data_IF_212741226360
#
_entry.id   IF_212741226360
#
_cell.length_a   1.000
_cell.length_b   1.000
_cell.length_c   1.000
_cell.angle_alpha   90.00
_cell.angle_beta   90.00
_cell.angle_gamma   90.00
#
_symmetry.space_group_name_H-M   'P 1'
#
loop_
_entity.id
_entity.type
_entity.pdbx_description
1 polymer ?
#
# COMPACT_ATOMS: atom_id res chain seq x y z
N UNK A 1 -8.02 10.03 52.08
CA UNK A 1 -7.42 9.31 53.36
C UNK A 1 -5.63 9.71 52.48
N UNK A 2 -4.88 10.10 53.31
CA UNK A 2 -3.02 10.24 53.06
C UNK A 2 -2.76 11.83 52.92
N UNK A 3 -3.09 12.69 53.58
CA UNK A 3 -2.32 14.10 53.37
C UNK A 3 -0.91 13.78 53.56
N UNK A 4 -0.21 14.59 53.17
CA UNK A 4 0.92 15.43 53.66
C UNK A 4 1.72 16.16 52.05
N UNK A 5 1.77 17.02 52.42
CA UNK A 5 2.25 18.33 51.37
C UNK A 5 4.05 18.34 51.72
N UNK A 6 4.87 18.14 50.81
CA UNK A 6 6.33 18.37 51.19
C UNK A 6 6.16 19.72 49.79
N UNK A 7 7.66 20.07 50.81
CA UNK A 7 7.89 21.84 50.52
C UNK A 7 9.43 21.57 50.24
N UNK A 8 10.29 21.26 49.05
CA UNK A 8 11.52 21.75 49.09
C UNK A 8 11.57 22.66 48.11
N UNK A 9 12.71 23.30 48.69
CA UNK A 9 12.84 24.59 49.00
C UNK A 9 14.00 25.00 47.66
N UNK A 10 13.25 25.62 46.71
CA UNK A 10 14.41 26.59 45.55
C UNK A 10 15.05 27.26 46.19
N UNK A 11 16.44 26.88 46.74
CA UNK A 11 17.52 28.22 47.32
C UNK A 11 17.61 28.88 45.55
N UNK A 12 17.25 30.13 45.36
CA UNK A 12 18.33 30.94 44.74
C UNK A 12 19.68 30.97 44.88
N UNK A 13 20.60 30.58 44.26
CA UNK A 13 22.51 30.98 44.25
C UNK A 13 22.12 32.55 43.25
N UNK A 14 22.81 33.20 44.27
CA UNK A 14 23.02 34.60 43.85
C UNK A 14 23.90 34.67 42.93
N UNK A 15 24.25 35.63 41.86
CA UNK A 15 25.28 35.67 40.96
C UNK A 15 26.91 35.87 41.99
N UNK A 16 27.93 35.45 41.38
CA UNK A 16 29.15 35.08 41.76
C UNK A 16 29.64 36.29 40.75
N UNK A 17 30.18 37.88 41.41
CA UNK A 17 31.40 38.59 40.43
C UNK A 17 32.79 37.75 40.54
N UNK A 18 33.21 37.48 39.32
CA UNK A 18 34.28 37.60 39.37
C UNK A 18 35.09 38.25 37.96
N UNK A 19 36.07 39.04 38.48
CA UNK A 19 36.43 40.24 37.67
C UNK A 19 37.54 39.87 36.64
N UNK A 20 37.87 39.61 35.43
CA UNK A 20 38.67 38.94 34.41
C UNK A 20 40.44 39.80 34.71
N UNK A 21 41.23 38.89 34.82
CA UNK A 21 42.49 38.84 34.23
C UNK A 21 43.22 38.27 34.18
N UNK A 22 43.51 38.20 32.82
CA UNK A 22 44.40 37.04 32.53
C UNK A 22 45.75 36.58 33.30
N UNK A 23 46.37 35.67 33.51
CA UNK A 23 47.52 34.87 33.58
C UNK A 23 47.87 34.60 32.21
N UNK A 24 49.27 35.23 32.14
CA UNK A 24 50.14 35.54 31.04
C UNK A 24 50.69 33.77 30.63
N UNK A 25 51.23 33.62 29.49
CA UNK A 25 52.08 32.13 29.03
C UNK A 25 53.27 32.19 29.54
N UNK A 26 53.88 31.02 29.73
CA UNK A 26 55.47 30.86 29.54
C UNK A 26 55.99 31.22 27.93
N UNK A 27 56.87 31.37 27.52
CA UNK A 27 57.47 31.63 26.72
C UNK A 27 58.80 31.60 26.57
N UNK A 28 59.60 30.19 25.62
CA UNK A 28 61.00 29.82 26.14
C UNK A 28 61.86 30.29 25.57
N UNK A 29 63.35 29.81 25.78
CA UNK A 29 64.50 30.41 24.83
C UNK A 29 65.18 31.76 24.93
N UNK A 30 66.51 31.82 24.24
CA UNK A 30 67.62 32.67 25.17
C UNK A 30 68.64 33.36 24.36
N UNK A 31 68.90 34.20 24.82
CA UNK A 31 69.91 34.58 24.50
C UNK A 31 71.60 35.12 25.74
N UNK A 32 72.50 34.39 24.85
CA UNK A 32 73.81 34.74 25.79
C UNK A 32 74.83 35.78 25.85
N UNK A 33 74.98 36.67 26.76
CA UNK A 33 76.76 37.44 26.80
C UNK A 33 76.56 38.05 28.92
N UNK A 34 77.57 38.07 28.97
CA UNK A 34 79.25 38.49 28.01
C UNK A 34 80.06 39.05 29.14
N UNK A 35 81.09 38.19 29.91
CA UNK A 35 82.04 38.84 30.73
C UNK A 35 81.36 39.48 32.32
N UNK A 36 82.06 39.31 33.12
CA UNK A 36 83.11 39.08 33.39
C UNK A 36 84.23 39.59 34.46
N UNK A 37 84.45 39.63 35.65
CA UNK A 37 85.65 40.05 36.32
C UNK A 37 85.80 39.36 37.99
N UNK A 38 87.03 38.42 37.83
CA UNK A 38 87.84 38.21 39.00
C UNK A 38 87.69 39.16 40.10
N UNK A 39 88.13 38.99 41.19
CA UNK A 39 89.06 38.36 41.76
C UNK A 39 88.52 38.48 43.46
N UNK A 40 89.79 37.77 44.43
CA UNK A 40 88.80 37.19 45.47
C UNK A 40 89.56 37.13 46.95
N UNK A 41 88.91 37.36 48.26
CA UNK A 41 89.88 37.05 49.63
C UNK A 41 90.47 38.42 50.14
N UNK A 42 91.50 38.11 50.80
CA UNK A 42 90.30 38.60 52.93
C UNK A 42 91.24 39.22 53.37
N UNK A 43 90.96 40.10 54.45
CA UNK A 43 91.61 40.65 55.56
C UNK A 43 90.42 40.37 56.56
N UNK A 44 91.05 40.08 58.17
CA UNK A 44 92.40 40.05 58.58
C UNK A 44 93.00 41.13 59.86
N UNK A 45 93.25 40.19 61.05
CA UNK A 45 94.28 40.91 62.06
C UNK A 45 93.85 42.35 62.62
N UNK A 46 93.30 42.29 63.82
CA UNK A 46 93.90 42.57 65.06
C UNK A 46 94.16 42.13 66.67
N UNK A 47 94.88 41.24 67.06
CA UNK A 47 95.55 41.14 68.35
C UNK A 47 96.12 42.02 68.60
N UNK A 48 96.21 43.25 70.01
CA UNK A 48 97.10 44.08 70.44
C UNK A 48 97.39 43.90 71.64
N UNK A 49 98.51 43.18 71.87
CA UNK A 49 99.49 43.31 73.24
C UNK A 49 100.90 43.53 72.65
N UNK A 50 101.74 43.82 73.61
CA UNK A 50 101.70 44.04 74.93
C UNK A 50 102.37 45.74 74.68
N UNK A 51 103.03 46.39 76.07
CA UNK A 51 104.59 46.22 75.73
C UNK A 51 104.94 45.89 77.03
N UNK A 52 106.42 45.30 77.51
CA UNK A 52 107.20 45.31 78.28
C UNK A 52 108.55 46.34 78.24
N UNK A 53 108.71 47.11 79.60
CA UNK A 53 110.27 47.96 79.26
C UNK A 53 110.83 47.18 80.27
N UNK A 54 112.31 47.28 80.40
CA UNK A 54 112.92 47.37 81.71
C UNK A 54 114.42 48.10 81.51
N UNK A 55 114.73 47.76 82.81
CA UNK A 55 116.18 47.85 83.51
C UNK A 55 116.63 49.96 83.13
N UNK A 56 116.54 50.83 84.30
CA UNK A 56 118.10 50.97 84.62
C UNK A 56 118.54 50.53 85.83
N UNK A 57 119.43 50.94 86.02
CA UNK A 57 120.16 50.45 87.53
C UNK A 57 121.04 51.26 88.28
N UNK A 58 120.75 51.24 89.66
CA UNK A 58 122.17 51.54 90.73
C UNK A 58 121.60 53.14 91.23
N UNK A 59 121.98 53.76 92.38
CA UNK A 59 123.09 53.96 93.19
C UNK A 59 122.29 53.61 94.61
N UNK A 60 123.76 53.69 95.41
CA UNK A 60 123.32 53.47 96.90
C UNK A 60 123.23 53.84 97.89
N UNK A 61 122.24 53.70 99.16
CA UNK A 61 122.00 55.13 99.83
C UNK A 61 121.75 54.41 101.30
N UNK A 62 122.38 53.33 102.07
CA UNK A 62 121.92 52.99 103.87
C UNK A 62 120.55 52.98 104.36
N UNK A 63 120.12 53.05 105.35
CA UNK A 63 119.06 53.25 106.50
C UNK A 63 118.52 52.28 106.78
N UNK A 64 118.68 51.46 107.78
CA UNK A 64 117.92 50.13 108.42
C UNK A 64 116.20 50.36 109.20
N UNK A 65 115.80 50.08 108.12
CA UNK A 65 114.08 50.33 108.06
C UNK A 65 113.59 49.01 106.93
N UNK A 66 114.23 48.26 106.73
CA UNK A 66 113.53 47.09 105.82
C UNK A 66 111.81 46.83 106.02
N UNK A 67 111.54 46.08 107.49
CA UNK A 67 110.39 45.36 107.36
C UNK A 67 109.20 45.81 106.70
N UNK A 68 109.06 47.17 106.94
CA UNK A 68 107.53 47.79 107.56
C UNK A 68 107.37 48.42 106.22
N UNK A 69 108.12 48.95 104.96
CA UNK A 69 108.10 49.39 103.78
C UNK A 69 107.66 47.97 102.81
N UNK A 70 108.11 47.06 103.36
CA UNK A 70 107.59 46.06 102.50
C UNK A 70 106.38 45.05 103.09
N UNK A 71 105.85 45.34 104.09
CA UNK A 71 104.93 44.78 104.17
C UNK A 71 103.34 46.05 103.71
N UNK A 72 104.09 47.15 103.77
CA UNK A 72 103.15 48.48 103.64
C UNK A 72 102.72 48.21 102.19
N UNK A 73 103.75 47.84 100.88
CA UNK A 73 103.87 47.57 100.03
C UNK A 73 102.75 46.50 99.89
N UNK A 74 103.12 44.83 100.10
CA UNK A 74 102.36 43.98 100.23
C UNK A 74 101.08 44.29 100.28
N UNK A 75 100.63 45.21 101.43
CA UNK A 75 99.43 45.29 101.66
C UNK A 75 98.56 45.86 100.86
N UNK A 76 99.72 47.30 99.62
CA UNK A 76 98.81 48.00 98.70
C UNK A 76 98.30 46.85 98.08
N UNK A 77 99.45 46.09 97.30
CA UNK A 77 99.32 45.15 96.14
C UNK A 77 98.07 44.01 96.56
N UNK A 78 97.97 43.33 97.59
CA UNK A 78 96.87 42.82 98.19
C UNK A 78 95.79 43.88 97.80
N UNK A 79 95.43 44.77 98.63
CA UNK A 79 94.27 45.65 98.19
C UNK A 79 94.01 46.31 96.67
N UNK A 80 95.23 46.01 95.78
CA UNK A 80 94.71 46.44 94.26
C UNK A 80 94.77 44.68 93.38
N UNK A 81 94.99 44.02 94.06
CA UNK A 81 94.77 42.54 93.58
C UNK A 81 93.07 42.30 93.92
N UNK A 82 92.32 42.68 95.41
CA UNK A 82 91.30 42.96 95.97
C UNK A 82 90.21 43.83 94.94
N UNK A 83 90.62 44.77 94.58
CA UNK A 83 89.89 45.44 93.75
C UNK A 83 89.73 45.15 92.39
N UNK A 84 90.66 44.78 91.80
CA UNK A 84 90.56 44.25 90.53
C UNK A 84 90.06 42.96 90.20
N UNK A 85 89.98 41.46 91.38
CA UNK A 85 88.96 40.74 91.39
C UNK A 85 87.73 41.61 91.71
N UNK A 86 87.57 42.05 92.08
CA UNK A 86 86.10 43.24 92.09
C UNK A 86 85.45 43.59 91.05
N UNK A 87 86.42 44.08 90.34
CA UNK A 87 86.52 44.35 88.79
C UNK A 87 85.84 43.32 87.39
N UNK A 88 86.84 42.48 88.15
CA UNK A 88 86.46 40.98 86.79
C UNK A 88 85.38 40.29 87.32
N UNK A 89 84.99 40.30 89.35
CA UNK A 89 83.58 39.59 89.23
C UNK A 89 82.40 40.86 88.43
N UNK A 90 82.39 41.70 89.08
CA UNK A 90 81.55 42.61 87.93
C UNK A 90 81.38 42.98 86.81
N UNK A 91 82.32 42.12 85.64
CA UNK A 91 82.60 42.05 84.87
C UNK A 91 81.63 40.24 84.27
N UNK A 92 82.46 39.40 85.13
CA UNK A 92 81.31 38.21 84.82
C UNK A 92 80.44 38.11 85.11
N UNK A 93 79.71 39.30 86.36
CA UNK A 93 78.12 39.14 86.00
C UNK A 93 77.66 39.93 85.17
N UNK A 94 77.94 40.96 84.55
CA UNK A 94 77.70 41.59 83.73
C UNK A 94 77.65 40.65 82.36
N UNK A 95 78.64 40.19 81.61
CA UNK A 95 78.96 38.77 81.21
C UNK A 95 77.43 37.23 80.86
N UNK A 96 77.83 37.39 82.40
CA UNK A 96 76.59 36.34 82.33
C UNK A 96 75.28 36.81 82.02
N UNK A 97 75.23 37.97 82.72
CA UNK A 97 73.40 38.76 82.16
C UNK A 97 73.62 39.04 80.43
N UNK A 98 74.32 39.37 79.98
CA UNK A 98 74.47 39.72 78.64
C UNK A 98 74.68 38.13 77.73
N UNK A 99 74.84 37.04 78.34
CA UNK A 99 74.98 35.71 77.96
C UNK A 99 73.55 35.28 77.93
N UNK A 100 73.04 35.14 78.96
CA UNK A 100 71.70 35.02 79.32
C UNK A 100 70.29 35.85 78.53
N UNK A 101 71.16 36.87 77.83
CA UNK A 101 70.02 37.50 77.29
C UNK A 101 70.23 37.24 75.49
N UNK A 102 71.17 36.59 75.55
CA UNK A 102 71.72 36.39 74.12
C UNK A 102 70.93 34.69 73.71
N UNK A 103 70.94 34.19 75.04
CA UNK A 103 70.84 32.80 75.17
C UNK A 103 68.78 32.63 74.80
N UNK A 104 68.29 33.88 75.42
CA UNK A 104 67.13 33.90 75.70
C UNK A 104 66.62 34.17 73.77
N UNK A 105 67.57 35.54 73.44
CA UNK A 105 67.05 36.08 71.59
C UNK A 105 67.18 34.43 71.32
N UNK A 106 68.41 34.14 70.68
CA UNK A 106 68.56 32.75 70.52
C UNK A 106 67.47 31.79 70.82
N UNK A 107 66.79 31.04 71.64
CA UNK A 107 66.18 30.17 71.85
C UNK A 107 64.34 30.95 71.63
N UNK A 108 63.85 31.97 71.44
CA UNK A 108 63.15 32.98 70.58
C UNK A 108 63.16 33.05 69.51
N UNK A 109 64.21 32.92 68.74
CA UNK A 109 64.48 33.09 66.96
C UNK A 109 64.28 31.64 66.99
N UNK A 110 64.77 30.67 67.41
CA UNK A 110 64.68 28.90 67.19
C UNK A 110 63.02 28.74 67.03
N UNK A 111 62.73 29.07 68.07
CA UNK A 111 61.27 28.96 68.72
C UNK A 111 60.26 29.40 67.71
N UNK A 112 60.52 30.94 66.85
CA UNK A 112 60.05 31.45 65.79
C UNK A 112 60.36 30.92 64.38
N UNK A 113 61.54 30.28 64.20
CA UNK A 113 61.95 29.72 63.17
C UNK A 113 61.40 28.12 63.04
N UNK A 114 61.26 27.26 64.10
CA UNK A 114 59.91 26.00 63.98
C UNK A 114 58.72 26.30 63.80
N UNK A 115 58.43 27.26 64.88
CA UNK A 115 56.77 28.08 64.03
C UNK A 115 56.84 28.11 62.88
N UNK A 116 57.62 29.20 61.87
CA UNK A 116 57.52 29.29 60.70
C UNK A 116 58.12 28.14 59.99
N UNK A 117 58.74 27.00 59.81
CA UNK A 117 58.53 25.82 59.29
C UNK A 117 57.45 25.05 59.65
N UNK A 118 56.82 24.90 60.36
CA UNK A 118 55.60 24.08 60.88
C UNK A 118 54.27 24.90 60.22
N UNK A 119 54.39 25.94 59.98
CA UNK A 119 53.18 26.66 59.24
C UNK A 119 53.27 26.62 58.08
N UNK A 120 55.04 27.07 57.34
CA UNK A 120 54.92 26.51 55.99
C UNK A 120 54.81 25.34 55.27
N UNK A 121 55.28 23.76 56.31
CA UNK A 121 54.79 22.86 55.92
C UNK A 121 53.55 22.57 55.79
N UNK A 122 52.52 22.77 56.74
CA UNK A 122 51.19 23.15 56.81
C UNK A 122 49.83 23.67 56.02
N UNK A 123 50.83 24.81 55.37
CA UNK A 123 50.55 25.51 54.13
C UNK A 123 50.62 24.88 53.36
N UNK A 124 51.89 24.43 52.60
CA UNK A 124 51.96 23.45 51.82
C UNK A 124 51.59 21.86 51.51
N UNK A 125 51.44 21.38 52.48
CA UNK A 125 50.72 20.24 52.62
C UNK A 125 49.09 20.03 52.39
N UNK A 126 48.67 21.61 52.94
CA UNK A 126 46.83 22.03 52.60
C UNK A 126 46.90 22.41 50.91
N UNK A 127 47.63 22.79 50.34
CA UNK A 127 47.92 23.02 49.40
C UNK A 127 48.03 21.90 48.06
N UNK A 128 48.67 21.08 48.52
CA UNK A 128 49.00 19.69 47.93
C UNK A 128 47.31 19.37 48.03
N UNK A 129 46.85 19.14 48.79
CA UNK A 129 45.25 18.27 49.44
C UNK A 129 44.89 19.13 48.57
N UNK A 130 45.12 20.75 48.17
CA UNK A 130 44.02 20.85 47.31
C UNK A 130 43.85 20.72 46.04
N UNK A 131 45.33 20.56 45.56
CA UNK A 131 45.68 20.33 44.32
C UNK A 131 45.26 18.91 44.00
N UNK A 132 45.06 18.40 45.13
CA UNK A 132 45.10 16.73 44.77
C UNK A 132 43.42 16.47 44.44
N UNK A 133 42.75 17.02 45.31
CA UNK A 133 41.50 17.16 45.67
C UNK A 133 40.68 17.56 43.95
N UNK A 134 41.10 18.61 43.97
CA UNK A 134 41.00 19.32 42.76
C UNK A 134 40.92 18.33 41.50
N UNK A 135 42.25 17.93 41.13
CA UNK A 135 42.52 16.90 39.99
C UNK A 135 41.50 15.33 40.20
N UNK A 136 41.33 14.54 41.55
CA UNK A 136 40.34 14.00 41.58
C UNK A 136 39.27 14.46 41.14
N UNK A 137 38.48 15.34 41.34
CA UNK A 137 37.25 15.83 41.19
C UNK A 137 37.19 16.29 39.95
N UNK A 138 38.31 16.75 38.94
CA UNK A 138 38.70 17.01 37.56
C UNK A 138 38.40 15.64 36.76
N UNK A 139 38.57 14.74 37.48
CA UNK A 139 39.19 13.32 37.18
C UNK A 139 37.58 12.56 37.00
N UNK A 140 36.68 12.66 38.19
CA UNK A 140 35.22 12.20 37.89
C UNK A 140 34.68 13.04 36.80
N UNK A 141 34.56 14.18 37.20
CA UNK A 141 33.54 14.92 36.45
C UNK A 141 34.37 14.12 34.33
N UNK A 142 35.62 14.35 33.92
CA UNK A 142 36.08 13.58 33.13
C UNK A 142 35.46 12.25 32.36
N UNK A 143 35.49 11.10 33.73
CA UNK A 143 35.11 10.17 33.46
C UNK A 143 33.45 9.89 33.61
N UNK A 144 32.96 10.94 34.65
CA UNK A 144 31.61 10.79 33.71
C UNK A 144 30.70 11.58 32.72
N UNK A 145 31.82 12.56 31.92
CA UNK A 145 31.40 12.90 30.66
C UNK A 145 31.43 12.00 29.66
N UNK A 146 32.83 10.74 29.67
CA UNK A 146 33.20 9.83 29.00
C UNK A 146 32.18 8.80 29.04
N UNK A 147 31.42 8.40 30.19
CA UNK A 147 30.19 7.47 30.20
C UNK A 147 29.22 7.90 29.72
N UNK A 148 28.90 9.14 29.94
CA UNK A 148 27.86 10.12 29.43
C UNK A 148 27.56 9.76 27.52
N UNK A 149 29.40 10.06 26.92
CA UNK A 149 29.32 10.07 26.01
C UNK A 149 29.40 8.73 25.34
N UNK A 150 29.60 7.76 25.89
CA UNK A 150 29.99 6.26 24.92
C UNK A 150 28.48 5.53 25.77
N UNK A 151 27.69 6.05 26.57
CA UNK A 151 26.23 5.44 26.72
C UNK A 151 25.34 6.62 25.78
N UNK A 152 25.62 7.71 25.17
CA UNK A 152 25.03 8.45 24.16
C UNK A 152 25.45 7.42 22.57
N UNK A 153 26.60 7.51 22.51
CA UNK A 153 27.08 6.88 21.33
C UNK A 153 26.49 4.96 20.99
N UNK A 154 26.39 4.53 21.96
CA UNK A 154 25.83 3.24 22.08
C UNK A 154 24.34 2.92 21.81
N UNK A 155 23.73 4.27 22.55
CA UNK A 155 22.24 3.93 22.10
C UNK A 155 22.00 4.53 20.84
N UNK A 156 23.08 5.66 20.14
CA UNK A 156 22.92 5.87 18.84
C UNK A 156 23.13 4.49 17.75
N UNK A 157 24.05 3.45 18.51
CA UNK A 157 24.52 2.21 17.54
C UNK A 157 23.97 1.26 17.47
N UNK A 158 22.91 1.10 19.04
CA UNK A 158 21.81 -0.06 18.84
C UNK A 158 20.34 0.72 18.17
N UNK A 159 20.21 1.97 17.88
CA UNK A 159 19.62 2.57 17.44
C UNK A 159 19.23 2.07 15.52
N UNK A 160 20.53 2.37 15.34
CA UNK A 160 20.80 2.40 14.21
C UNK A 160 20.90 0.77 13.60
N UNK A 161 21.55 0.04 14.67
CA UNK A 161 21.91 -1.65 14.56
C UNK A 161 20.04 -1.83 14.35
N UNK A 162 19.16 -1.45 14.86
CA UNK A 162 18.35 -1.89 14.87
C UNK A 162 17.06 -1.47 13.73
N UNK A 163 17.39 -0.06 13.24
CA UNK A 163 16.71 0.55 12.14
C UNK A 163 17.18 -0.47 10.95
N UNK A 164 18.43 -0.70 10.90
CA UNK A 164 19.09 -1.26 9.64
C UNK A 164 18.60 -3.12 9.76
N UNK A 165 18.58 -3.92 10.79
CA UNK A 165 17.92 -5.07 11.07
C UNK A 165 16.49 -5.14 10.40
N UNK A 166 15.56 -4.13 10.45
CA UNK A 166 14.16 -3.85 10.77
C UNK A 166 14.08 -2.92 9.23
N UNK A 167 15.07 -2.32 8.66
CA UNK A 167 15.23 -2.95 7.35
C UNK A 167 15.29 -3.68 6.53
N UNK A 168 16.39 -4.79 6.70
CA UNK A 168 17.13 -5.55 6.02
C UNK A 168 15.64 -7.06 5.99
N UNK A 169 14.80 -7.13 7.39
CA UNK A 169 13.76 -8.23 7.48
C UNK A 169 12.53 -7.70 6.46
N UNK A 170 12.18 -6.49 6.53
CA UNK A 170 11.36 -5.48 5.50
C UNK A 170 11.77 -5.87 4.04
N UNK A 171 12.98 -5.58 4.05
CA UNK A 171 13.07 -5.90 2.26
C UNK A 171 12.92 -7.58 1.64
N UNK A 172 13.28 -8.27 3.31
CA UNK A 172 13.55 -10.20 2.61
C UNK A 172 12.19 -10.31 2.92
N UNK A 173 11.24 -9.44 3.13
CA UNK A 173 9.90 -10.30 3.36
C UNK A 173 8.90 -9.45 2.34
N UNK A 174 9.51 -8.10 1.10
CA UNK A 174 8.57 -7.61 0.47
C UNK A 174 9.15 -8.40 -0.68
N UNK A 175 10.49 -8.94 -0.88
CA UNK A 175 11.20 -9.60 -1.72
C UNK A 175 10.43 -11.20 -1.84
N UNK A 176 10.36 -11.88 -0.83
CA UNK A 176 9.27 -13.05 -0.47
C UNK A 176 7.69 -12.75 -0.96
N UNK A 177 7.13 -11.88 -0.87
CA UNK A 177 5.96 -11.38 -1.12
C UNK A 177 5.85 -11.16 -2.64
N UNK A 178 6.87 -10.78 -3.15
CA UNK A 178 7.10 -9.80 -4.63
C UNK A 178 7.21 -11.19 -5.58
N UNK A 179 8.00 -12.37 -4.88
CA UNK A 179 8.01 -13.69 -5.45
C UNK A 179 6.97 -14.81 -5.72
N UNK A 180 6.35 -14.63 -4.55
CA UNK A 180 5.02 -15.05 -4.27
C UNK A 180 3.96 -14.81 -5.09
N UNK A 181 3.69 -13.27 -5.31
CA UNK A 181 2.69 -12.50 -6.02
C UNK A 181 2.99 -12.79 -7.49
N UNK A 182 4.29 -13.11 -7.59
CA UNK A 182 4.41 -12.72 -8.66
C UNK A 182 4.17 -14.98 -9.96
N UNK A 183 4.55 -16.04 -8.75
CA UNK A 183 4.41 -16.94 -8.83
C UNK A 183 2.83 -17.27 -8.92
N UNK A 184 1.71 -16.41 -8.19
CA UNK A 184 0.49 -16.17 -8.88
C UNK A 184 -0.19 -15.67 -10.13
N UNK A 185 0.50 -14.25 -10.36
CA UNK A 185 0.27 -14.20 -11.34
C UNK A 185 0.29 -15.00 -13.00
N UNK A 186 1.61 -15.98 -12.79
CA UNK A 186 2.17 -16.67 -13.62
C UNK A 186 1.14 -17.96 -13.54
N UNK A 187 0.83 -18.33 -12.31
CA UNK A 187 -0.61 -19.40 -12.47
C UNK A 187 -1.55 -19.37 -12.73
N UNK A 188 -2.13 -18.29 -12.42
CA UNK A 188 -3.65 -17.61 -13.15
C UNK A 188 -3.42 -16.79 -14.21
N UNK A 189 -2.15 -16.08 -15.35
CA UNK A 189 -2.11 -16.12 -16.41
C UNK A 189 -2.54 -17.80 -17.12
N UNK A 190 -1.55 -18.86 -16.91
CA UNK A 190 -1.56 -20.25 -17.58
C UNK A 190 -3.15 -20.80 -17.21
N UNK A 191 -3.67 -20.11 -16.01
CA UNK A 191 -5.25 -20.88 -16.19
C UNK A 191 -6.23 -20.20 -16.96
N UNK A 192 -5.72 -18.94 -16.92
CA UNK A 192 -6.35 -18.43 -17.97
C UNK A 192 -6.75 -18.80 -19.56
N UNK A 193 -5.21 -19.18 -19.58
CA UNK A 193 -4.92 -19.46 -21.10
C UNK A 193 -5.17 -20.86 -21.40
N UNK A 194 -5.33 -21.88 -20.26
CA UNK A 194 -6.18 -23.26 -20.44
C UNK A 194 -6.96 -22.94 -20.81
N UNK A 195 -8.11 -21.84 -19.64
CA UNK A 195 -9.87 -21.67 -20.49
C UNK A 195 -9.76 -21.87 -21.65
N UNK A 196 -9.17 -20.10 -22.12
CA UNK A 196 -9.20 -19.64 -23.55
C UNK A 196 -9.20 -20.82 -24.56
N UNK A 197 -7.94 -21.74 -24.07
CA UNK A 197 -7.90 -23.42 -25.30
C UNK A 197 -9.29 -23.50 -25.30
N UNK A 198 -9.57 -24.34 -24.00
CA UNK A 198 -10.84 -25.13 -23.61
C UNK A 198 -11.71 -24.32 -24.60
N UNK A 199 -11.85 -23.28 -24.73
CA UNK A 199 -13.14 -22.05 -25.14
C UNK A 199 -13.18 -21.87 -26.34
N UNK A 200 -11.65 -22.34 -27.13
CA UNK A 200 -11.75 -22.21 -28.74
C UNK A 200 -11.97 -23.61 -29.27
N UNK A 201 -11.85 -24.35 -28.13
CA UNK A 201 -12.24 -25.96 -28.49
C UNK A 201 -13.30 -26.02 -28.83
N UNK A 202 -14.37 -25.71 -28.06
CA UNK A 202 -15.68 -25.60 -27.35
C UNK A 202 -16.39 -25.01 -28.66
N UNK A 203 -16.12 -23.97 -29.21
CA UNK A 203 -16.51 -22.89 -29.85
C UNK A 203 -16.12 -23.67 -31.74
N UNK A 204 -14.79 -24.69 -31.73
CA UNK A 204 -14.69 -25.23 -32.95
C UNK A 204 -15.86 -26.28 -33.41
N UNK A 205 -16.45 -27.24 -31.81
CA UNK A 205 -16.33 -28.21 -31.88
C UNK A 205 -17.72 -28.07 -32.06
N UNK A 206 -18.79 -26.83 -31.35
CA UNK A 206 -19.88 -26.43 -32.02
C UNK A 206 -20.25 -26.10 -33.01
N UNK A 207 -19.53 -25.22 -33.70
CA UNK A 207 -19.29 -25.22 -35.06
C UNK A 207 -19.24 -26.01 -36.39
N UNK A 208 -18.71 -26.93 -35.99
CA UNK A 208 -18.49 -28.46 -36.79
C UNK A 208 -19.52 -28.90 -36.37
N UNK A 209 -20.43 -29.44 -35.53
CA UNK A 209 -21.40 -29.78 -35.31
C UNK A 209 -22.73 -29.03 -35.89
N UNK A 210 -22.90 -27.82 -35.75
CA UNK A 210 -23.51 -26.83 -36.48
C UNK A 210 -23.33 -26.84 -38.53
N UNK A 211 -22.04 -26.99 -38.41
CA UNK A 211 -22.24 -27.36 -40.28
C UNK A 211 -22.65 -29.04 -40.46
N UNK A 212 -22.21 -29.47 -39.64
CA UNK A 212 -22.35 -31.06 -40.51
C UNK A 212 -24.42 -31.59 -39.94
N UNK A 213 -24.95 -30.48 -39.05
CA UNK A 213 -26.41 -30.99 -39.10
C UNK A 213 -26.94 -30.12 -40.41
N UNK A 214 -26.24 -28.87 -40.51
CA UNK A 214 -26.80 -28.00 -41.82
C UNK A 214 -26.91 -29.15 -42.58
N UNK A 215 -25.84 -29.27 -43.18
CA UNK A 215 -25.28 -30.57 -44.56
C UNK A 215 -26.49 -31.82 -44.36
N UNK A 216 -26.60 -32.31 -43.28
CA UNK A 216 -27.63 -33.35 -43.48
C UNK A 216 -29.12 -32.87 -43.75
N UNK A 217 -29.27 -31.65 -43.08
CA UNK A 217 -30.79 -30.73 -43.47
C UNK A 217 -30.62 -31.37 -45.09
N UNK A 218 -29.54 -30.61 -45.67
CA UNK A 218 -29.34 -30.31 -47.22
C UNK A 218 -29.45 -31.53 -48.15
N UNK A 219 -28.42 -32.71 -47.50
CA UNK A 219 -28.99 -34.05 -48.16
C UNK A 219 -29.94 -34.53 -48.04
N UNK A 220 -31.53 -34.20 -47.16
CA UNK A 220 -32.77 -34.55 -46.49
C UNK A 220 -33.40 -33.56 -47.57
N UNK A 221 -32.93 -32.57 -47.88
CA UNK A 221 -33.71 -31.92 -48.56
C UNK A 221 -33.63 -31.87 -50.17
N UNK A 222 -32.25 -32.70 -50.53
CA UNK A 222 -31.90 -33.04 -51.45
C UNK A 222 -32.81 -34.53 -51.88
N UNK A 223 -32.65 -35.22 -51.20
CA UNK A 223 -33.31 -36.43 -51.23
C UNK A 223 -34.88 -37.53 -51.07
N UNK A 224 -35.79 -35.74 -50.67
CA UNK A 224 -37.10 -35.49 -50.75
C UNK A 224 -37.29 -34.79 -52.27
N UNK A 225 -36.51 -34.03 -52.44
CA UNK A 225 -36.97 -33.86 -53.95
C UNK A 225 -36.40 -34.83 -55.06
N UNK A 226 -35.48 -35.41 -54.71
CA UNK A 226 -35.16 -36.62 -55.55
C UNK A 226 -36.23 -37.16 -55.28
N UNK A 227 -36.91 -38.03 -54.35
CA UNK A 227 -38.38 -38.37 -54.23
C UNK A 227 -39.49 -38.15 -54.59
N UNK A 228 -39.95 -36.66 -55.35
CA UNK A 228 -40.54 -36.25 -55.32
C UNK A 228 -40.34 -36.22 -56.63
N UNK A 229 -39.25 -35.96 -57.15
CA UNK A 229 -39.45 -36.02 -58.91
C UNK A 229 -39.21 -37.41 -59.37
N UNK A 230 -39.02 -38.29 -59.31
CA UNK A 230 -39.14 -39.24 -58.95
C UNK A 230 -40.65 -40.24 -59.18
N UNK A 231 -41.36 -39.50 -58.60
CA UNK A 231 -42.82 -40.11 -58.18
C UNK A 231 -43.60 -39.06 -59.02
N UNK A 232 -43.08 -38.03 -59.95
CA UNK A 232 -43.56 -36.77 -60.67
C UNK A 232 -43.64 -37.26 -62.25
N UNK A 233 -41.75 -38.14 -62.42
CA UNK A 233 -41.56 -38.84 -63.74
C UNK A 233 -42.43 -40.28 -64.25
N UNK A 234 -42.89 -40.87 -62.77
CA UNK A 234 -43.04 -41.86 -62.61
C UNK A 234 -45.07 -41.78 -63.16
N UNK A 235 -46.00 -40.63 -63.04
CA UNK A 235 -46.68 -40.32 -63.25
C UNK A 235 -46.84 -39.91 -64.69
N UNK A 236 -45.89 -39.09 -64.75
CA UNK A 236 -45.95 -38.67 -66.32
C UNK A 236 -45.73 -39.79 -67.26
N UNK A 237 -45.25 -40.19 -66.95
CA UNK A 237 -45.18 -41.86 -67.98
C UNK A 237 -46.23 -42.63 -67.94
N UNK A 238 -46.82 -42.82 -66.41
CA UNK A 238 -48.60 -43.20 -66.77
C UNK A 238 -49.22 -42.70 -67.06
N UNK A 239 -49.31 -41.40 -67.30
CA UNK A 239 -50.42 -40.71 -68.10
C UNK A 239 -49.84 -40.59 -69.84
N UNK A 240 -48.79 -41.39 -70.28
CA UNK A 240 -48.28 -41.28 -71.29
C UNK A 240 -48.24 -42.27 -71.78
N UNK A 241 -48.60 -43.25 -71.50
CA UNK A 241 -48.62 -45.20 -71.41
C UNK A 241 -50.60 -45.30 -71.59
N UNK A 242 -50.95 -44.42 -70.92
CA UNK A 242 -52.07 -44.35 -70.62
C UNK A 242 -53.23 -43.79 -72.17
N UNK A 243 -52.36 -42.55 -72.72
CA UNK A 243 -52.87 -42.07 -73.75
C UNK A 243 -52.54 -42.69 -75.01
N UNK A 244 -51.43 -43.37 -75.22
CA UNK A 244 -50.80 -43.82 -75.91
C UNK A 244 -51.65 -45.18 -76.42
N UNK A 245 -52.36 -45.92 -75.19
CA UNK A 245 -52.99 -46.92 -75.17
C UNK A 245 -54.39 -46.16 -75.99
N UNK A 246 -54.99 -45.03 -75.07
CA UNK A 246 -55.87 -44.64 -75.93
C UNK A 246 -56.23 -44.09 -77.61
N UNK A 247 -54.80 -43.64 -77.93
CA UNK A 247 -54.49 -43.85 -79.56
C UNK A 247 -54.40 -44.30 -80.18
N UNK A 248 -53.56 -45.30 -79.48
CA UNK A 248 -53.92 -46.69 -80.53
C UNK A 248 -55.21 -47.41 -80.59
N UNK A 249 -56.12 -47.00 -79.83
CA UNK A 249 -57.83 -47.74 -79.83
C UNK A 249 -58.44 -46.54 -80.55
N UNK A 250 -58.14 -45.15 -80.57
CA UNK A 250 -58.50 -44.52 -81.13
C UNK A 250 -57.87 -44.18 -82.84
N UNK A 251 -57.30 -44.99 -83.13
CA UNK A 251 -56.17 -45.61 -84.56
C UNK A 251 -57.15 -46.69 -85.05
N UNK A 252 -57.56 -47.98 -84.08
CA UNK A 252 -58.56 -48.93 -84.67
C UNK A 252 -59.81 -48.49 -84.96
N UNK A 253 -60.59 -47.38 -83.92
CA UNK A 253 -62.02 -46.99 -84.25
C UNK A 253 -61.96 -46.22 -85.89
N UNK A 254 -60.94 -45.47 -86.20
CA UNK A 254 -60.95 -44.65 -86.87
C UNK A 254 -60.69 -45.65 -88.21
N UNK A 255 -59.79 -46.36 -88.14
CA UNK A 255 -59.97 -47.31 -89.52
C UNK A 255 -61.21 -47.95 -89.69
N UNK A 256 -62.06 -48.58 -88.71
CA UNK A 256 -63.02 -49.03 -88.65
C UNK A 256 -64.33 -48.24 -89.14
N UNK A 257 -64.04 -47.38 -88.62
CA UNK A 257 -65.26 -45.62 -89.24
C UNK A 257 -64.66 -45.69 -91.16
N UNK A 258 -63.30 -45.47 -91.19
CA UNK A 258 -63.14 -45.33 -92.47
C UNK A 258 -63.71 -46.38 -93.36
N UNK A 259 -63.52 -48.01 -93.00
CA UNK A 259 -64.08 -48.40 -93.47
C UNK A 259 -65.41 -48.94 -93.64
N UNK A 260 -66.47 -48.39 -92.91
CA UNK A 260 -67.84 -48.77 -92.99
C UNK A 260 -68.18 -47.27 -93.86
N UNK A 261 -67.59 -46.03 -93.72
CA UNK A 261 -67.39 -45.10 -94.93
C UNK A 261 -67.80 -45.56 -96.21
N UNK A 262 -66.31 -46.22 -96.77
CA UNK A 262 -66.34 -46.65 -97.97
C UNK A 262 -66.94 -47.79 -97.75
N UNK A 263 -67.63 -48.84 -97.14
CA UNK A 263 -68.64 -49.70 -97.46
C UNK A 263 -70.03 -48.83 -97.71
N UNK A 264 -70.32 -47.54 -97.24
CA UNK A 264 -71.44 -47.23 -97.02
C UNK A 264 -71.35 -46.07 -98.58
N UNK A 265 -70.19 -45.76 -99.22
CA UNK A 265 -69.87 -45.27 -100.47
C UNK A 265 -69.89 -46.09 -101.50
N UNK A 266 -69.60 -47.21 -101.46
CA UNK A 266 -70.07 -48.33 -102.23
C UNK A 266 -70.82 -48.62 -102.46
N UNK A 267 -72.34 -48.76 -101.20
CA UNK A 267 -73.48 -49.26 -101.37
C UNK A 267 -74.60 -48.08 -102.05
N UNK A 268 -73.69 -46.63 -101.85
CA UNK A 268 -74.01 -45.53 -102.86
C UNK A 268 -74.01 -45.55 -104.09
N UNK A 269 -73.28 -46.01 -104.42
CA UNK A 269 -72.79 -45.92 -106.04
C UNK A 269 -73.29 -47.03 -106.42
N UNK A 270 -73.91 -48.21 -105.94
CA UNK A 270 -74.12 -49.15 -106.43
C UNK A 270 -75.64 -49.40 -106.78
N UNK A 271 -76.21 -48.16 -105.29
CA UNK A 271 -77.67 -47.81 -105.57
C UNK A 271 -77.76 -47.00 -106.91
N UNK A 272 -76.62 -46.01 -107.32
CA UNK A 272 -77.22 -44.99 -108.35
C UNK A 272 -76.79 -45.80 -109.67
N UNK A 273 -75.78 -46.46 -109.53
CA UNK A 273 -75.84 -47.53 -110.56
C UNK A 273 -76.80 -48.19 -111.10
N UNK A 274 -77.45 -48.62 -110.10
CA UNK A 274 -78.91 -49.69 -110.29
C UNK A 274 -79.99 -49.02 -110.65
N UNK A 275 -79.88 -47.70 -110.31
CA UNK A 275 -80.78 -46.99 -110.42
C UNK A 275 -80.51 -46.06 -111.96
N UNK A 276 -79.56 -45.69 -112.35
CA UNK A 276 -79.14 -45.44 -113.74
C UNK A 276 -79.29 -46.66 -115.37
N UNK A 277 -79.17 -48.14 -114.08
CA UNK A 277 -79.97 -49.21 -115.49
C UNK A 277 -81.43 -49.39 -114.95
N UNK A 278 -81.87 -49.01 -113.86
CA UNK A 278 -83.38 -49.17 -113.93
C UNK A 278 -84.14 -48.04 -114.90
N UNK A 279 -83.28 -46.62 -115.08
CA UNK A 279 -83.92 -45.66 -116.03
C UNK A 279 -83.53 -45.83 -117.32
N UNK A 280 -82.45 -46.39 -117.84
CA UNK A 280 -82.05 -47.13 -119.06
C UNK A 280 -82.94 -48.24 -119.13
N UNK A 281 -83.77 -49.24 -118.41
CA UNK A 281 -84.77 -50.46 -118.68
C UNK A 281 -85.58 -49.60 -118.68
N UNK A 282 -86.40 -48.53 -118.28
CA UNK A 282 -88.09 -48.07 -117.99
C UNK A 282 -87.69 -47.19 -119.60
N UNK A 283 -87.10 -47.01 -120.56
CA UNK A 283 -86.66 -46.17 -121.38
C UNK A 283 -87.73 -46.23 -122.73
N UNK A 284 -89.06 -46.47 -122.09
CA UNK A 284 -90.32 -46.00 -123.02
C UNK A 284 -91.40 -45.62 -122.53
N UNK A 285 -92.13 -44.72 -122.98
CA UNK A 285 -93.56 -44.03 -123.10
C UNK A 285 -93.59 -43.17 -122.18
N UNK A 286 -94.25 -41.79 -122.44
CA UNK A 286 -95.19 -40.99 -122.38
C UNK A 286 -94.95 -39.76 -121.28
N UNK A 287 -94.70 -38.64 -120.94
CA UNK A 287 -95.50 -37.22 -121.31
C UNK A 287 -96.85 -37.32 -119.78
N UNK A 288 -95.93 -36.97 -118.64
CA UNK A 288 -96.63 -36.12 -117.74
C UNK A 288 -98.04 -36.22 -117.10
N UNK A 289 -98.36 -34.93 -116.51
CA UNK A 289 -99.47 -34.13 -116.26
C UNK A 289 -99.77 -33.62 -115.20
N UNK A 290 -99.90 -32.71 -113.82
CA UNK A 290 -100.64 -32.25 -113.23
C UNK A 290 -99.91 -32.89 -111.63
N UNK A 291 -100.03 -31.91 -110.35
CA UNK A 291 -100.63 -30.39 -109.53
C UNK A 291 -101.27 -31.83 -108.33
N UNK A 292 -100.42 -32.26 -107.96
CA UNK A 292 -101.38 -32.39 -106.08
C UNK A 292 -99.78 -32.22 -105.33
N UNK A 293 -100.03 -31.92 -103.70
CA UNK A 293 -101.77 -31.59 -103.29
C UNK A 293 -101.81 -31.64 -101.76
N UNK A 294 -100.76 -31.60 -100.69
CA UNK A 294 -100.44 -31.73 -99.81
C UNK A 294 -100.72 -33.04 -98.83
N UNK A 295 -100.78 -32.97 -97.49
CA UNK A 295 -101.18 -33.91 -96.10
C UNK A 295 -100.42 -35.45 -95.97
N UNK A 296 -100.10 -35.11 -94.53
CA UNK A 296 -100.13 -36.03 -93.35
C UNK A 296 -98.95 -36.99 -92.84
N UNK A 297 -99.12 -37.30 -91.82
CA UNK A 297 -98.49 -38.55 -91.31
C UNK A 297 -96.77 -38.37 -90.64
N UNK A 298 -96.67 -38.19 -89.82
CA UNK A 298 -97.59 -38.51 -88.24
C UNK A 298 -97.06 -39.51 -87.55
N UNK A 299 -96.39 -39.69 -86.27
CA UNK A 299 -96.07 -40.23 -85.48
C UNK A 299 -94.50 -40.26 -85.01
N UNK A 300 -94.47 -40.36 -83.28
CA UNK A 300 -94.66 -40.56 -82.21
C UNK A 300 -93.90 -40.78 -81.12
N UNK A 301 -94.50 -40.25 -80.06
CA UNK A 301 -93.90 -40.78 -78.54
C UNK A 301 -92.99 -39.37 -78.19
N UNK A 302 -93.78 -38.69 -76.96
CA UNK A 302 -92.82 -38.38 -75.53
C UNK A 302 -93.26 -39.16 -74.71
N UNK A 303 -93.62 -39.54 -73.52
CA UNK A 303 -93.20 -38.21 -72.54
C UNK A 303 -92.93 -38.48 -71.07
N UNK A 304 -92.72 -36.93 -70.36
CA UNK A 304 -92.33 -36.96 -68.69
C UNK A 304 -91.49 -37.80 -68.26
N UNK A 305 -91.18 -37.63 -66.40
CA UNK A 305 -91.19 -36.68 -65.53
C UNK A 305 -90.64 -37.01 -64.54
N UNK A 306 -90.45 -36.24 -63.30
CA UNK A 306 -90.86 -36.79 -61.87
C UNK A 306 -89.78 -37.93 -61.16
N UNK A 307 -88.56 -37.38 -60.22
CA UNK A 307 -89.41 -36.22 -58.73
C UNK A 307 -87.54 -36.04 -58.59
N UNK A 308 -87.00 -34.91 -57.59
CA UNK A 308 -87.51 -34.61 -56.01
C UNK A 308 -86.82 -36.25 -54.91
N UNK A 309 -86.60 -36.03 -54.08
CA UNK A 309 -85.62 -35.13 -53.24
C UNK A 309 -85.12 -35.52 -52.03
N UNK A 310 -84.21 -35.12 -50.78
CA UNK A 310 -84.27 -33.88 -50.20
C UNK A 310 -82.96 -33.65 -49.56
N UNK A 311 -83.07 -32.28 -48.92
CA UNK A 311 -81.59 -32.37 -47.44
C UNK A 311 -80.62 -32.23 -47.70
N UNK A 312 -79.43 -32.04 -46.78
CA UNK A 312 -79.89 -30.69 -45.77
C UNK A 312 -78.25 -31.04 -44.76
N UNK A 313 -77.90 -29.96 -44.20
CA UNK A 313 -77.72 -28.50 -44.58
C UNK A 313 -76.60 -27.69 -44.20
N UNK A 314 -76.13 -26.82 -43.26
CA UNK A 314 -75.54 -25.44 -43.28
C UNK A 314 -74.60 -25.74 -42.55
N UNK A 315 -73.28 -24.85 -42.08
CA UNK A 315 -72.93 -23.96 -41.51
C UNK A 315 -72.13 -22.67 -42.23
N UNK A 316 -71.82 -22.06 -42.47
CA UNK A 316 -70.66 -21.24 -43.03
C UNK A 316 -69.64 -20.46 -41.86
N UNK A 317 -68.61 -19.97 -42.66
CA UNK A 317 -67.71 -19.17 -41.82
C UNK A 317 -67.05 -17.92 -41.44
N UNK A 318 -66.34 -17.19 -40.98
CA UNK A 318 -65.04 -16.23 -41.85
C UNK A 318 -63.68 -16.63 -41.31
N UNK A 319 -63.38 -15.34 -42.38
CA UNK A 319 -61.37 -14.94 -41.58
C UNK A 319 -61.53 -14.19 -40.61
N UNK A 320 -60.13 -13.98 -39.99
CA UNK A 320 -59.57 -12.09 -39.47
C UNK A 320 -57.87 -12.95 -39.00
N UNK A 321 -57.12 -12.13 -38.84
CA UNK A 321 -55.85 -12.67 -38.11
C UNK A 321 -55.18 -11.05 -37.56
N UNK A 322 -54.34 -12.03 -36.44
CA UNK A 322 -53.46 -11.24 -35.26
C UNK A 322 -54.09 -10.00 -34.38
N UNK A 323 -53.48 -9.86 -33.75
CA UNK A 323 -51.90 -9.82 -33.36
C UNK A 323 -51.57 -10.21 -31.74
N UNK A 324 -50.20 -10.31 -31.28
CA UNK A 324 -49.82 -9.81 -30.37
C UNK A 324 -50.05 -9.61 -28.72
N UNK A 325 -49.81 -10.42 -27.54
CA UNK A 325 -49.90 -10.33 -26.19
C UNK A 325 -51.28 -10.76 -25.69
N UNK A 326 -50.61 -10.62 -24.41
CA UNK A 326 -49.78 -10.39 -22.96
C UNK A 326 -49.84 -11.67 -22.09
N UNK A 327 -49.36 -10.98 -20.94
CA UNK A 327 -48.96 -12.30 -19.34
C UNK A 327 -50.66 -13.26 -19.13
N UNK A 328 -50.38 -13.88 -18.51
CA UNK A 328 -51.13 -14.88 -17.31
C UNK A 328 -50.51 -14.90 -15.80
N UNK A 329 -51.20 -14.86 -15.04
CA UNK A 329 -50.51 -14.93 -13.88
C UNK A 329 -51.29 -15.44 -12.53
N UNK A 330 -50.11 -15.40 -11.54
CA UNK A 330 -50.07 -15.90 -9.88
C UNK A 330 -50.66 -17.05 -9.51
N UNK A 331 -50.45 -18.34 -9.98
CA UNK A 331 -50.11 -19.48 -8.56
C UNK A 331 -49.40 -18.80 -7.39
N UNK A 332 -50.54 -18.49 -6.51
CA UNK A 332 -49.79 -18.35 -5.49
C UNK A 332 -50.59 -18.93 -3.93
N UNK A 333 -49.46 -19.91 -3.44
CA UNK A 333 -49.77 -20.89 -2.66
C UNK A 333 -48.87 -21.42 -1.26
N UNK A 334 -48.08 -21.01 -0.44
CA UNK A 334 -47.01 -21.32 0.44
C UNK A 334 -45.99 -22.08 -0.06
N UNK A 335 -44.77 -21.76 0.18
CA UNK A 335 -43.59 -22.37 0.80
C UNK A 335 -43.17 -21.36 1.63
N UNK A 336 -43.28 -21.29 2.91
CA UNK A 336 -42.69 -20.65 3.26
C UNK A 336 -41.29 -21.41 4.67
N UNK A 337 -40.01 -20.81 4.00
CA UNK A 337 -38.81 -21.25 4.85
C UNK A 337 -37.74 -20.82 4.03
N UNK A 338 -37.21 -19.78 5.01
CA UNK A 338 -35.41 -19.27 4.64
C UNK A 338 -35.40 -18.60 4.02
N UNK A 339 -34.77 -16.94 4.56
CA UNK A 339 -34.29 -16.34 4.01
C UNK A 339 -32.81 -16.70 3.46
N UNK A 340 -32.24 -16.66 2.55
CA UNK A 340 -31.38 -17.08 2.02
C UNK A 340 -31.10 -17.05 0.83
N UNK A 341 -29.84 -16.58 0.20
CA UNK A 341 -29.48 -16.33 -1.40
C UNK A 341 -30.87 -16.09 -2.48
N UNK A 342 -30.91 -15.01 -2.71
CA UNK A 342 -31.32 -14.80 -4.45
C UNK A 342 -30.00 -14.62 -5.00
N UNK A 343 -30.74 -14.42 -6.76
CA UNK A 343 -29.32 -14.01 -7.21
C UNK A 343 -29.36 -12.35 -7.08
N UNK A 344 -27.27 -12.21 -6.76
CA UNK A 344 -27.04 -11.19 -6.82
C UNK A 344 -27.20 -9.71 -8.15
N UNK A 345 -27.34 -10.44 -9.13
CA UNK A 345 -27.91 -9.48 -10.27
C UNK A 345 -29.50 -8.88 -10.28
N UNK A 346 -30.30 -10.02 -9.45
CA UNK A 346 -31.56 -9.33 -9.27
C UNK A 346 -31.64 -8.50 -7.96
N UNK A 347 -30.96 -8.29 -7.14
CA UNK A 347 -30.65 -7.38 -5.97
C UNK A 347 -30.10 -6.32 -6.77
N UNK A 348 -29.11 -6.00 -7.65
CA UNK A 348 -27.95 -5.22 -8.46
C UNK A 348 -29.59 -4.35 -8.93
N UNK A 349 -30.56 -5.38 -9.52
CA UNK A 349 -31.82 -4.92 -10.85
C UNK A 349 -32.48 -4.30 -9.16
N UNK A 350 -32.64 -4.42 -8.25
CA UNK A 350 -33.77 -3.81 -7.47
C UNK A 350 -33.42 -2.65 -6.80
N UNK A 351 -32.47 -3.06 -6.77
CA UNK A 351 -31.49 -1.67 -5.75
C UNK A 351 -31.52 -0.62 -6.88
N UNK A 352 -31.19 -0.84 -8.16
CA UNK A 352 -31.12 0.49 -9.48
C UNK A 352 -32.40 0.65 -9.64
N UNK A 353 -33.70 -0.11 -9.38
CA UNK A 353 -34.62 0.72 -9.67
C UNK A 353 -35.16 1.62 -8.67
N UNK A 354 -34.97 1.60 -7.66
CA UNK A 354 -35.16 2.47 -6.59
C UNK A 354 -34.45 3.28 -6.75
N UNK A 355 -32.69 3.59 -7.26
CA UNK A 355 -32.50 4.58 -6.96
C UNK A 355 -32.54 5.59 -8.52
N UNK A 356 -32.65 4.97 -9.34
CA UNK A 356 -33.14 5.79 -10.61
C UNK A 356 -34.93 6.26 -10.33
N UNK A 357 -35.66 6.07 -9.33
CA UNK A 357 -36.50 6.67 -8.97
C UNK A 357 -36.65 8.04 -8.30
N UNK A 358 -35.68 8.10 -7.52
CA UNK A 358 -35.14 9.19 -6.94
C UNK A 358 -33.93 10.13 -7.92
N UNK A 359 -33.02 9.61 -8.81
CA UNK A 359 -32.48 10.16 -10.01
C UNK A 359 -33.70 10.45 -11.19
N UNK A 360 -34.36 11.20 -10.82
CA UNK A 360 -35.49 11.84 -11.63
C UNK A 360 -34.79 12.35 -13.54
N UNK A 361 -33.93 12.87 -13.29
CA UNK A 361 -33.31 13.58 -14.58
C UNK A 361 -32.16 12.67 -14.99
N UNK A 362 -31.98 11.43 -14.42
CA UNK A 362 -30.71 10.19 -14.99
C UNK A 362 -29.46 11.33 -14.84
N UNK A 363 -28.83 11.74 -14.19
CA UNK A 363 -27.97 11.83 -13.52
C UNK A 363 -26.60 11.31 -13.48
N UNK A 364 -27.07 9.92 -13.16
CA UNK A 364 -26.59 8.85 -12.48
C UNK A 364 -25.91 8.91 -11.13
N UNK A 365 -26.64 10.13 -10.33
CA UNK A 365 -26.05 10.49 -9.22
C UNK A 365 -27.34 11.08 -8.07
N UNK A 366 -27.65 10.66 -6.95
CA UNK A 366 -28.26 11.28 -5.98
C UNK A 366 -27.83 12.43 -5.04
N UNK A 367 -28.78 13.43 -4.33
CA UNK A 367 -28.39 14.12 -3.52
C UNK A 367 -28.24 13.47 -2.48
N UNK A 368 -26.99 14.18 -1.31
CA UNK A 368 -26.77 13.26 0.14
C UNK A 368 -28.39 13.51 0.70
N UNK A 369 -28.73 14.42 0.74
CA UNK A 369 -30.11 14.71 1.43
C UNK A 369 -31.28 13.70 0.83
N UNK A 370 -30.97 13.21 0.29
CA UNK A 370 -32.02 11.93 -0.48
C UNK A 370 -31.83 10.52 -0.21
N UNK A 371 -30.30 10.37 0.63
CA UNK A 371 -30.04 8.92 0.90
C UNK A 371 -30.54 8.33 1.94
N UNK A 372 -31.55 8.90 2.68
CA UNK A 372 -32.36 8.75 4.04
C UNK A 372 -33.80 8.07 2.94
N UNK A 373 -34.11 8.56 1.79
CA UNK A 373 -35.27 7.91 1.06
C UNK A 373 -35.48 6.83 0.12
N UNK A 374 -33.80 6.63 -0.09
CA UNK A 374 -33.39 5.61 -1.03
C UNK A 374 -33.40 4.59 -0.15
N UNK A 375 -32.55 4.18 1.35
CA UNK A 375 -32.62 3.43 2.58
C UNK A 375 -34.02 3.00 2.54
N UNK A 376 -34.60 3.79 3.41
CA UNK A 376 -36.09 3.70 3.35
C UNK A 376 -37.10 3.21 1.90
N UNK A 377 -36.53 3.55 1.19
CA UNK A 377 -37.22 2.28 -0.17
C UNK A 377 -37.14 1.19 -0.41
N UNK A 378 -35.77 0.88 -0.33
CA UNK A 378 -34.77 -0.36 0.51
C UNK A 378 -35.74 -1.41 1.52
N UNK A 379 -36.18 -0.92 2.30
CA UNK A 379 -36.97 -1.25 3.17
C UNK A 379 -35.73 -1.53 4.72
N UNK A 380 -34.99 -0.63 4.67
CA UNK A 380 -34.04 -0.37 5.59
C UNK A 380 -34.29 1.06 6.04
N UNK A 381 -34.09 0.64 8.10
CA UNK A 381 -35.07 2.46 8.74
C UNK A 381 -33.97 2.30 9.56
N UNK A 382 -32.88 2.91 9.20
CA UNK A 382 -31.20 3.66 9.59
C UNK A 382 -32.27 5.00 10.39
N UNK A 383 -31.89 5.62 11.52
CA UNK A 383 -32.04 6.63 12.48
C UNK A 383 -31.23 7.73 11.85
N UNK A 384 -31.32 9.03 11.99
CA UNK A 384 -31.17 10.11 10.95
C UNK A 384 -29.11 10.30 11.76
N UNK A 385 -29.05 9.79 12.99
CA UNK A 385 -27.29 10.17 12.85
C UNK A 385 -26.97 8.90 12.40
N UNK A 386 -27.16 8.08 12.08
CA UNK A 386 -26.47 6.85 10.99
C UNK A 386 -26.49 7.10 9.91
N UNK A 387 -27.85 7.67 9.28
CA UNK A 387 -27.87 8.35 8.04
C UNK A 387 -26.72 9.03 7.74
N UNK A 388 -26.64 10.37 8.58
CA UNK A 388 -25.91 11.20 8.44
C UNK A 388 -24.30 10.44 8.66
N UNK A 389 -23.70 8.99 9.07
CA UNK A 389 -22.61 8.07 8.77
C UNK A 389 -22.45 8.22 7.88
N UNK A 390 -23.45 7.48 7.08
CA UNK A 390 -23.98 6.86 5.90
C UNK A 390 -23.50 7.83 4.86
N UNK A 391 -24.34 8.79 4.69
CA UNK A 391 -23.63 9.99 3.80
C UNK A 391 -22.25 11.09 4.21
N UNK A 392 -21.69 10.43 5.45
CA UNK A 392 -20.55 10.85 5.58
C UNK A 392 -19.29 10.12 4.52
N UNK A 393 -19.15 8.69 4.64
CA UNK A 393 -18.94 7.53 4.50
C UNK A 393 -18.83 7.90 2.15
N UNK A 394 -20.62 8.12 2.19
CA UNK A 394 -20.41 8.06 0.63
C UNK A 394 -20.17 9.38 0.03
N UNK A 395 -20.20 10.61 0.66
CA UNK A 395 -19.53 11.27 -0.06
C UNK A 395 -18.66 12.24 0.82
N UNK A 396 -17.22 11.04 0.96
CA UNK A 396 -15.95 11.66 1.63
C UNK A 396 -15.42 12.95 0.87
N UNK A 397 -15.59 13.23 -0.14
CA UNK A 397 -15.22 14.39 -0.63
C UNK A 397 -16.15 15.84 -0.78
N UNK A 398 -17.21 15.88 -0.03
CA UNK A 398 -18.05 16.79 0.13
C UNK A 398 -18.78 17.28 -1.01
N UNK A 399 -18.78 16.68 -1.78
CA UNK A 399 -19.29 16.83 -3.40
C UNK A 399 -20.78 16.93 -3.17
N UNK A 400 -21.51 16.71 -1.95
CA UNK A 400 -22.93 16.75 -1.94
C UNK A 400 -24.18 15.57 -2.95
N UNK A 401 -23.21 14.70 -3.49
CA UNK A 401 -23.69 13.94 -4.65
C UNK A 401 -23.27 12.65 -4.51
N UNK A 402 -23.90 11.50 -4.31
CA UNK A 402 -23.54 10.04 -3.99
C UNK A 402 -23.98 9.14 -5.48
N UNK A 403 -23.17 8.94 -5.81
CA UNK A 403 -23.01 7.61 -7.43
C UNK A 403 -23.28 6.42 -6.96
N UNK A 404 -24.56 6.12 -7.91
CA UNK A 404 -24.75 4.60 -7.91
C UNK A 404 -23.94 3.37 -7.56
N UNK A 405 -22.69 3.70 -7.86
CA UNK A 405 -21.61 2.56 -7.95
C UNK A 405 -21.00 2.72 -6.43
N UNK A 406 -20.81 3.89 -5.94
CA UNK A 406 -20.20 4.25 -4.54
C UNK A 406 -20.99 3.10 -3.53
N UNK A 407 -22.58 4.19 -3.70
CA UNK A 407 -23.78 3.03 -3.09
C UNK A 407 -23.91 1.54 -3.02
N UNK A 408 -23.77 1.19 -4.28
CA UNK A 408 -23.53 -0.50 -4.35
C UNK A 408 -22.55 -0.67 -3.98
N UNK A 409 -21.30 -0.37 -3.71
CA UNK A 409 -20.12 -0.90 -3.65
C UNK A 409 -20.41 -0.98 -1.70
N UNK A 410 -20.66 0.55 -1.12
CA UNK A 410 -21.53 0.24 0.32
C UNK A 410 -22.10 -0.50 0.82
N UNK A 411 -23.43 -0.69 0.33
CA UNK A 411 -24.64 -1.58 0.33
C UNK A 411 -23.67 -3.19 0.70
N UNK A 412 -22.60 -3.14 0.45
CA UNK A 412 -22.15 -4.48 -0.03
C UNK A 412 -21.26 -5.12 1.09
N UNK A 413 -20.43 -4.41 1.64
CA UNK A 413 -19.05 -4.43 2.47
C UNK A 413 -19.20 -3.63 3.70
#
# INVERSE_FOLDING_TARGET
>A
MGDTSDRTLIRKAGPLPYESQPLAQPSDQPHSHGGGQSHPHPYSTNLAAPPALSTVSSIAGGGQFLPIKRLLAAQKARKAAQEDVQKLANRLEQLRKEEDKSVRRIAETKKRAQEITEMRKRNEDARQARIHWQQEREQELRNFHDSVLNNKEERRRRRQASAMANSKTKKEEIARLKAEKKRIEEETAMRREEDRLKALQSKEYIRQSALHFRERLLEEKIRNLHKARTEFERRVEEERSLHERKARELSKMAKEEMELIQKLHRRQKQQREAYEELEKALGVIRKGKYMLGGGGGGGGGGPLNICNSDGGGTINPPEEGLPLRDLDTNVSASLDKGISTLDRREEEAAIKAQFNLLDSEGKGWIATRDLGKLLYRLGERLAEPQVARATQQLDGKGAGKIQFNDFLLWWRG
#
